data_IF_761377923825
#
_entry.id   IF_761377923825
#
_cell.length_a   1.000
_cell.length_b   1.000
_cell.length_c   1.000
_cell.angle_alpha   90.00
_cell.angle_beta   90.00
_cell.angle_gamma   90.00
#
_symmetry.space_group_name_H-M   'P 1'
#
loop_
_entity.id
_entity.type
_entity.pdbx_description
1 polymer ?
#
# COMPACT_ATOMS: atom_id res chain seq x y z
N UNK A 1 4.16 -27.66 8.74
CA UNK A 1 3.32 -26.75 7.80
C UNK A 1 4.95 -26.06 7.73
N UNK A 2 5.57 -26.18 6.84
CA UNK A 2 6.46 -25.02 6.46
C UNK A 2 5.58 -23.67 5.92
N UNK A 3 5.26 -22.97 6.90
CA UNK A 3 4.54 -21.56 6.60
C UNK A 3 5.55 -20.84 5.56
N UNK A 4 5.42 -20.89 4.60
CA UNK A 4 6.46 -19.87 3.86
C UNK A 4 5.67 -18.65 3.98
N UNK A 5 6.47 -17.58 4.10
CA UNK A 5 5.98 -15.48 4.15
C UNK A 5 5.84 -15.61 2.95
N UNK A 6 4.14 -14.43 2.94
CA UNK A 6 3.98 -14.26 2.29
C UNK A 6 4.93 -12.91 1.43
N UNK A 7 5.10 -12.87 0.17
CA UNK A 7 5.83 -11.41 -0.72
C UNK A 7 5.00 -10.37 -1.04
N UNK A 8 4.78 -9.15 -0.68
CA UNK A 8 4.37 -7.98 -1.11
C UNK A 8 5.31 -7.28 -1.97
N UNK A 9 4.58 -6.56 -2.86
CA UNK A 9 4.80 -5.34 -3.34
C UNK A 9 4.15 -3.92 -2.70
N UNK A 10 4.69 -3.27 -2.25
CA UNK A 10 4.54 -1.76 -1.31
C UNK A 10 4.57 -0.46 -2.51
N UNK A 11 3.53 0.10 -2.77
CA UNK A 11 3.11 1.13 -3.62
C UNK A 11 3.09 2.54 -2.61
N UNK A 12 3.55 3.69 -3.26
CA UNK A 12 2.60 4.87 -2.37
C UNK A 12 2.20 5.67 -3.63
N UNK A 13 1.40 6.17 -2.84
CA UNK A 13 0.17 7.01 -3.83
C UNK A 13 0.11 8.50 -3.16
N UNK A 14 0.46 9.32 -4.10
CA UNK A 14 0.66 11.10 -3.82
C UNK A 14 -0.36 11.50 -4.87
N UNK A 15 -1.33 12.60 -4.33
CA UNK A 15 -2.13 13.45 -5.29
C UNK A 15 -1.43 14.64 -5.00
N UNK A 16 -2.06 15.32 -6.28
CA UNK A 16 -1.83 17.21 -6.65
C UNK A 16 -2.45 17.96 -5.52
N UNK A 17 -4.02 17.67 -5.38
CA UNK A 17 -4.68 18.34 -5.11
C UNK A 17 -5.73 17.56 -4.14
N UNK A 18 -6.20 16.18 -4.49
CA UNK A 18 -7.03 15.89 -3.91
C UNK A 18 -6.71 15.45 -2.94
N UNK A 19 -7.43 16.03 -1.62
CA UNK A 19 -6.84 15.39 0.01
C UNK A 19 -7.02 13.88 0.06
N UNK A 20 -6.29 13.08 0.56
CA UNK A 20 -6.24 11.30 0.51
C UNK A 20 -6.09 10.85 2.12
N UNK A 21 -5.35 11.68 2.70
CA UNK A 21 -5.40 11.34 4.23
C UNK A 21 -6.38 12.17 4.91
N UNK A 22 -7.35 11.50 5.56
CA UNK A 22 -8.12 11.55 6.81
C UNK A 22 -9.65 11.39 5.69
N UNK A 23 -9.67 11.04 4.13
CA UNK A 23 -10.52 11.38 3.31
C UNK A 23 -11.38 9.57 3.15
N UNK A 24 -11.41 8.84 4.48
CA UNK A 24 -11.63 7.26 4.60
C UNK A 24 -10.96 6.59 3.18
N UNK A 25 -10.24 7.31 2.49
CA UNK A 25 -9.28 6.74 1.03
C UNK A 25 -8.77 5.19 1.85
N UNK A 26 -7.64 5.02 2.50
CA UNK A 26 -7.72 3.52 3.20
C UNK A 26 -8.75 2.75 3.12
N UNK A 27 -9.93 3.26 3.90
CA UNK A 27 -10.72 2.53 4.35
C UNK A 27 -11.78 1.45 2.96
N UNK A 28 -11.70 2.64 1.79
CA UNK A 28 -12.22 2.88 0.33
C UNK A 28 -11.11 1.12 -0.47
N UNK A 29 -10.17 1.56 -0.19
CA UNK A 29 -8.85 0.39 -1.20
C UNK A 29 -9.43 -1.25 -0.09
N UNK A 30 -9.33 -1.02 1.37
CA UNK A 30 -9.80 -2.13 2.46
C UNK A 30 -11.59 -2.84 1.83
N UNK A 31 -12.08 -1.93 1.19
CA UNK A 31 -13.20 -2.48 1.02
C UNK A 31 -13.55 -3.00 -0.01
N UNK A 32 -12.25 -2.19 -1.17
CA UNK A 32 -12.50 -2.93 -2.52
C UNK A 32 -11.26 -4.11 -2.35
N UNK A 33 -10.84 -4.29 -1.61
CA UNK A 33 -9.71 -5.79 -1.54
C UNK A 33 -10.53 -6.89 -1.19
N UNK A 34 -11.31 -6.43 0.14
CA UNK A 34 -12.17 -7.61 0.67
C UNK A 34 -13.73 -8.21 -0.71
N UNK A 35 -14.06 -6.88 -1.48
CA UNK A 35 -15.02 -6.96 -2.13
C UNK A 35 -14.29 -7.76 -3.94
N UNK A 36 -13.50 -7.78 -3.77
CA UNK A 36 -12.55 -8.33 -5.00
C UNK A 36 -11.79 -9.69 -4.40
N UNK A 37 -11.70 -10.50 -3.46
CA UNK A 37 -10.90 -11.42 -3.08
C UNK A 37 -8.96 -11.21 -2.90
N UNK A 38 -9.04 -9.53 -3.04
CA UNK A 38 -7.63 -8.98 -3.22
C UNK A 38 -6.75 -8.88 -1.17
N UNK A 39 -5.80 -9.51 -1.17
CA UNK A 39 -5.00 -9.44 0.12
C UNK A 39 -4.46 -8.29 -0.17
N UNK A 40 -4.87 -6.82 0.76
CA UNK A 40 -4.04 -5.82 0.50
C UNK A 40 -4.11 -5.04 1.76
N UNK A 41 -2.88 -4.33 2.02
CA UNK A 41 -2.39 -3.52 3.64
C UNK A 41 -2.27 -2.22 2.56
N UNK A 42 -2.98 -1.63 3.56
CA UNK A 42 -3.01 -0.19 3.33
C UNK A 42 -2.91 0.96 4.59
N UNK A 43 -1.97 1.71 4.66
CA UNK A 43 -2.06 2.99 5.87
C UNK A 43 -1.21 4.08 5.09
N UNK A 44 -1.35 4.89 6.14
CA UNK A 44 -1.17 6.14 6.16
C UNK A 44 0.16 6.75 6.07
N UNK A 45 1.31 7.29 5.49
CA UNK A 45 2.61 7.74 5.95
C UNK A 45 2.51 8.72 6.96
N UNK A 46 3.64 8.42 7.90
CA UNK A 46 3.75 9.19 9.03
C UNK A 46 5.50 9.92 8.97
N UNK A 47 5.36 9.44 7.89
CA UNK A 47 7.00 10.08 7.58
C UNK A 47 6.85 11.34 6.26
N UNK A 48 5.71 11.34 5.66
CA UNK A 48 5.42 12.36 4.45
C UNK A 48 3.98 12.53 4.63
N UNK A 49 3.41 14.03 4.63
CA UNK A 49 2.04 13.84 4.62
C UNK A 49 1.63 13.94 3.07
N UNK A 50 0.13 14.09 3.65
CA UNK A 50 -0.75 13.24 2.33
C UNK A 50 -0.38 12.37 1.62
N UNK A 51 0.28 11.43 1.97
CA UNK A 51 0.40 10.06 0.87
C UNK A 51 -0.07 8.73 2.17
N UNK A 52 -0.44 7.59 1.25
CA UNK A 52 -0.88 6.81 1.79
C UNK A 52 0.14 5.67 0.54
N UNK A 53 0.26 4.58 1.57
CA UNK A 53 1.17 3.44 0.83
C UNK A 53 0.15 2.15 1.52
N UNK A 54 -0.13 1.55 0.25
CA UNK A 54 -1.11 0.01 -0.13
C UNK A 54 0.35 -1.16 -0.20
N UNK A 55 -0.24 -2.25 0.10
CA UNK A 55 0.67 -3.03 -0.52
C UNK A 55 -0.25 -4.54 -1.20
N UNK A 56 -0.15 -4.71 -1.83
CA UNK A 56 -0.58 -5.90 -2.71
C UNK A 56 0.51 -7.62 -2.74
N UNK A 57 0.04 -8.95 -2.46
CA UNK A 57 0.66 -9.98 -2.75
C UNK A 57 1.12 -9.72 -4.34
N UNK A 58 2.36 -10.56 -4.26
CA UNK A 58 3.57 -10.56 -5.75
C UNK A 58 2.15 -11.08 -6.79
N UNK A 59 0.88 -11.63 -6.09
CA UNK A 59 0.27 -13.23 -7.33
C UNK A 59 -0.69 -12.13 -7.82
N UNK A 60 -1.59 -10.47 -7.08
CA UNK A 60 -2.39 -10.07 -7.17
C UNK A 60 -2.21 -8.90 -8.49
N UNK A 61 -3.20 -8.68 -8.95
CA UNK A 61 -3.63 -8.00 -9.81
C UNK A 61 -3.64 -5.97 -9.91
N UNK A 62 -2.23 -5.95 -9.41
CA UNK A 62 -2.24 -4.00 -9.09
C UNK A 62 -3.37 -3.32 -10.03
N UNK A 63 -3.65 -3.85 -11.66
CA UNK A 63 -4.31 -3.08 -12.31
C UNK A 63 -5.92 -2.79 -11.45
N UNK A 64 -6.25 -3.82 -10.83
CA UNK A 64 -7.84 -3.58 -10.25
C UNK A 64 -7.50 -2.40 -9.33
N UNK A 65 -6.75 -2.56 -8.24
CA UNK A 65 -6.60 -1.15 -7.35
C UNK A 65 -6.52 0.12 -8.21
N UNK A 66 -5.21 -0.50 -8.71
CA UNK A 66 -4.45 1.04 -9.40
C UNK A 66 -6.04 2.04 -9.82
N UNK A 67 -6.51 1.15 -10.67
CA UNK A 67 -8.01 1.56 -11.52
C UNK A 67 -8.91 2.36 -10.59
N UNK A 68 -9.38 1.78 -9.66
CA UNK A 68 -10.03 2.06 -8.33
C UNK A 68 -9.89 3.75 -7.92
N UNK A 69 -8.30 3.52 -7.75
CA UNK A 69 -7.95 4.67 -7.05
C UNK A 69 -7.88 5.74 -7.72
N UNK A 70 -7.48 5.85 -8.95
CA UNK A 70 -7.73 6.60 -10.19
C UNK A 70 -8.90 7.41 -10.19
N UNK A 71 -10.28 6.35 -10.05
CA UNK A 71 -11.72 6.94 -10.42
C UNK A 71 -11.47 7.79 -8.92
N UNK A 72 -11.00 7.64 -7.97
CA UNK A 72 -11.62 8.27 -6.72
C UNK A 72 -10.55 9.64 -6.26
N UNK A 73 -10.17 9.36 -7.10
CA UNK A 73 -8.81 10.60 -7.31
C UNK A 73 -8.14 10.55 -8.55
N UNK A 74 -8.52 11.56 -9.03
CA UNK A 74 -8.04 11.73 -10.87
C UNK A 74 -6.72 11.85 -11.00
N UNK A 75 -6.26 12.64 -9.92
CA UNK A 75 -4.79 13.16 -10.12
C UNK A 75 -3.64 12.55 -9.42
N UNK A 76 -4.51 11.52 -9.04
CA UNK A 76 -3.42 9.95 -7.91
C UNK A 76 -2.08 9.79 -9.16
N UNK A 77 -0.91 9.72 -8.89
CA UNK A 77 0.34 8.92 -8.69
C UNK A 77 0.69 8.02 -8.44
N UNK A 78 0.85 6.91 -8.21
CA UNK A 78 1.34 5.72 -7.83
C UNK A 78 2.40 5.06 -8.30
N UNK A 79 3.89 4.85 -7.39
CA UNK A 79 4.80 4.30 -7.12
C UNK A 79 5.32 3.34 -6.32
N UNK A 80 5.76 2.42 -7.17
CA UNK A 80 6.44 1.02 -6.60
C UNK A 80 7.67 1.58 -5.50
N UNK A 81 7.97 1.27 -4.32
CA UNK A 81 8.09 1.66 -3.50
C UNK A 81 8.75 0.65 -2.78
N UNK A 82 8.93 -0.46 -2.45
CA UNK A 82 9.22 -1.77 -2.50
C UNK A 82 8.68 -3.16 -2.90
N UNK A 83 9.80 -3.82 -3.37
CA UNK A 83 9.06 -5.09 -4.41
C UNK A 83 9.59 -6.50 -3.98
N UNK A 84 8.58 -7.46 -3.66
CA UNK A 84 8.89 -8.64 -3.28
C UNK A 84 9.82 -8.48 -1.65
N UNK A 85 9.05 -8.29 -1.23
CA UNK A 85 9.29 -8.15 0.49
C UNK A 85 8.04 -8.64 1.62
N UNK A 86 8.70 -9.37 2.59
CA UNK A 86 7.95 -9.94 3.65
C UNK A 86 7.69 -8.83 4.30
N UNK A 87 6.21 -9.17 5.34
CA UNK A 87 6.05 -8.59 6.58
C UNK A 87 6.04 -7.12 6.16
N UNK A 88 6.12 -6.29 5.49
CA UNK A 88 5.88 -4.41 5.03
C UNK A 88 5.43 -4.06 5.92
N UNK A 89 6.23 -3.50 6.98
CA UNK A 89 5.48 -1.80 7.54
C UNK A 89 5.29 -0.69 6.69
N UNK A 90 4.12 -0.39 6.26
CA UNK A 90 3.70 0.84 5.65
C UNK A 90 3.85 2.49 5.91
N UNK A 91 3.66 2.12 7.40
CA UNK A 91 3.67 3.74 7.53
C UNK A 91 4.88 4.49 7.56
N UNK A 92 6.51 4.09 7.45
CA UNK A 92 7.58 4.29 7.52
C UNK A 92 8.23 3.18 7.12
N UNK A 93 8.79 3.74 5.88
CA UNK A 93 9.25 2.45 4.85
C UNK A 93 10.93 2.29 5.71
N UNK A 94 11.66 3.41 6.20
CA UNK A 94 13.03 2.99 6.75
C UNK A 94 12.68 1.47 8.37
N UNK A 95 11.77 1.42 8.54
CA UNK A 95 11.39 0.62 9.00
C UNK A 95 11.96 -1.22 8.85
N UNK A 96 11.81 -1.32 7.52
CA UNK A 96 11.65 -2.35 6.85
C UNK A 96 13.26 -2.83 6.43
N UNK A 97 13.84 -2.17 7.17
CA UNK A 97 16.05 -2.30 6.64
C UNK A 97 15.92 -3.31 8.06
N UNK A 98 16.29 -4.18 7.75
CA UNK A 98 16.44 -5.15 8.69
C UNK A 98 17.78 -4.97 9.71
N UNK A 99 18.38 -5.06 8.87
CA UNK A 99 20.04 -4.26 9.52
C UNK A 99 20.02 -3.26 10.24
N UNK A 100 18.92 -2.35 10.40
CA UNK A 100 18.44 -1.19 11.56
C UNK A 100 18.10 -1.84 13.01
N UNK A 101 17.91 -3.23 13.09
CA UNK A 101 17.56 -3.73 14.08
C UNK A 101 18.13 -5.25 14.37
N UNK A 102 18.30 -5.41 16.00
CA UNK A 102 19.20 -6.21 16.68
C UNK A 102 17.28 -6.84 17.63
N UNK A 103 16.71 -8.22 17.64
CA UNK A 103 16.71 -8.90 18.46
C UNK A 103 17.27 -9.43 19.53
#
# INVERSE_FOLDING_TARGET
MNSQLIYWDVYEIHTTKTPITGAMFRGRIRKLGLEKGINVLVENCEDIDNRVRFAVTNAQDLEVISSYIKVVAPDVQIELKLKDVNNPVLSKLKVNIESRYTL
#
